data_IF_567821973883
#
_entry.id   IF_567821973883
#
_cell.length_a   1.000
_cell.length_b   1.000
_cell.length_c   1.000
_cell.angle_alpha   90.00
_cell.angle_beta   90.00
_cell.angle_gamma   90.00
#
_symmetry.space_group_name_H-M   'P 1'
#
loop_
_entity.id
_entity.type
_entity.pdbx_description
1 polymer ?
#
# COMPACT_ATOMS: atom_id res chain seq x y z
N UNK A 1 3.75 0.49 -6.38
CA UNK A 1 5.23 0.40 -7.95
C UNK A 1 4.68 0.92 -9.44
N UNK A 2 5.26 1.33 -9.80
CA UNK A 2 4.72 1.74 -11.69
C UNK A 2 5.10 0.57 -12.40
N UNK A 3 4.62 0.14 -13.13
CA UNK A 3 4.92 -1.22 -13.84
C UNK A 3 6.59 -0.66 -14.35
N UNK A 4 7.36 -1.92 -14.57
CA UNK A 4 8.78 -1.48 -14.66
C UNK A 4 9.51 -1.57 -15.98
N UNK A 5 8.11 -1.72 -16.70
CA UNK A 5 8.44 -1.40 -18.55
C UNK A 5 7.92 0.13 -18.64
N UNK A 6 7.38 0.94 -18.19
CA UNK A 6 7.32 2.23 -18.09
C UNK A 6 8.49 2.82 -17.94
N UNK A 7 9.15 2.78 -17.27
CA UNK A 7 10.31 3.86 -16.24
C UNK A 7 11.73 3.68 -17.09
N UNK A 8 11.83 2.20 -17.67
CA UNK A 8 12.69 2.09 -19.12
C UNK A 8 12.48 3.07 -20.04
N UNK A 9 11.16 3.14 -20.72
CA UNK A 9 11.18 3.89 -21.53
C UNK A 9 10.74 5.21 -20.91
N UNK A 10 10.90 5.92 -19.98
CA UNK A 10 11.20 6.95 -19.35
C UNK A 10 12.39 7.70 -19.25
N UNK A 11 12.96 6.89 -18.78
CA UNK A 11 14.67 7.19 -18.67
C UNK A 11 15.51 7.07 -19.93
N UNK A 12 14.92 6.92 -21.23
CA UNK A 12 15.98 6.99 -22.56
C UNK A 12 15.35 8.54 -23.30
N UNK A 13 14.24 9.11 -22.68
CA UNK A 13 13.94 10.29 -22.77
C UNK A 13 14.46 11.91 -22.37
N UNK A 14 15.13 11.12 -21.83
CA UNK A 14 15.81 12.47 -20.55
C UNK A 14 16.92 12.89 -21.75
N UNK A 15 16.68 13.85 -22.50
CA UNK A 15 17.36 15.03 -23.61
C UNK A 15 18.53 15.79 -22.65
N UNK A 16 19.95 15.54 -22.40
CA UNK A 16 21.07 15.99 -22.29
C UNK A 16 21.49 16.87 -23.00
N UNK A 17 20.82 18.09 -22.90
CA UNK A 17 21.45 19.34 -23.65
C UNK A 17 22.78 19.28 -24.01
N UNK A 18 23.12 20.21 -24.59
CA UNK A 18 24.15 20.01 -25.61
C UNK A 18 26.05 20.37 -24.16
N UNK A 19 26.75 19.63 -23.96
CA UNK A 19 27.80 20.20 -23.15
C UNK A 19 28.83 20.90 -23.61
N UNK A 20 29.25 21.99 -22.61
CA UNK A 20 30.45 22.53 -22.89
C UNK A 20 31.62 21.72 -23.02
N UNK A 21 32.69 21.19 -23.93
CA UNK A 21 33.58 20.83 -24.36
C UNK A 21 34.87 21.80 -23.01
N UNK A 22 35.17 20.92 -22.35
CA UNK A 22 37.30 21.63 -22.14
C UNK A 22 37.81 20.45 -22.43
N UNK A 23 38.87 20.02 -23.37
CA UNK A 23 39.80 19.30 -23.47
C UNK A 23 41.18 20.13 -22.64
N UNK A 24 41.40 18.60 -21.86
CA UNK A 24 43.24 19.22 -21.41
C UNK A 24 43.56 17.70 -21.13
N UNK A 25 44.73 17.17 -22.36
CA UNK A 25 45.45 16.18 -22.03
C UNK A 25 46.14 16.01 -20.91
N UNK A 26 46.94 14.64 -21.55
CA UNK A 26 48.20 14.26 -21.06
C UNK A 26 48.46 13.64 -20.06
N UNK A 27 48.65 12.08 -19.77
CA UNK A 27 50.12 11.23 -19.10
C UNK A 27 50.59 11.68 -17.88
N UNK A 28 50.53 10.65 -17.11
CA UNK A 28 52.26 10.41 -16.96
C UNK A 28 51.69 9.26 -15.52
N UNK A 29 52.60 8.17 -15.83
CA UNK A 29 52.73 7.26 -15.07
C UNK A 29 53.79 7.59 -13.72
N UNK A 30 53.68 6.94 -12.76
CA UNK A 30 54.57 6.03 -12.06
C UNK A 30 53.77 5.83 -10.52
N UNK A 31 53.75 4.65 -10.10
CA UNK A 31 54.63 3.40 -9.24
C UNK A 31 55.20 4.08 -7.66
N UNK A 32 54.99 3.12 -6.88
CA UNK A 32 55.68 3.08 -5.43
C UNK A 32 54.84 3.45 -4.47
N UNK A 33 54.60 2.06 -3.72
CA UNK A 33 55.10 2.10 -1.83
C UNK A 33 54.06 2.89 -0.77
N UNK A 34 53.78 1.89 -0.12
CA UNK A 34 53.74 1.83 1.12
C UNK A 34 53.67 2.56 1.99
N UNK A 35 53.21 2.89 3.19
CA UNK A 35 53.50 2.80 4.84
C UNK A 35 52.50 2.95 5.52
N UNK A 36 52.14 2.22 6.91
CA UNK A 36 50.99 2.62 7.94
C UNK A 36 50.78 3.67 8.56
N UNK A 37 50.30 3.27 9.29
CA UNK A 37 49.79 3.96 10.53
C UNK A 37 49.64 5.01 10.95
N UNK A 38 48.85 5.66 12.10
CA UNK A 38 47.80 5.18 13.12
C UNK A 38 46.67 6.05 13.28
N UNK A 39 45.77 5.17 13.93
CA UNK A 39 44.66 6.20 14.50
C UNK A 39 44.72 7.17 15.59
N UNK A 40 43.90 8.58 14.98
CA UNK A 40 44.29 9.26 16.59
C UNK A 40 42.42 9.87 16.86
N UNK A 41 42.39 9.22 18.26
CA UNK A 41 41.34 9.88 18.32
C UNK A 41 40.66 11.29 18.88
N UNK A 42 39.52 11.47 18.29
CA UNK A 42 38.54 12.80 19.25
C UNK A 42 38.24 13.86 18.59
N UNK A 43 37.09 14.19 18.18
CA UNK A 43 36.75 15.86 18.21
C UNK A 43 35.23 15.96 18.36
N UNK A 44 35.04 16.02 19.49
CA UNK A 44 33.39 16.26 20.07
C UNK A 44 33.04 17.44 18.79
N UNK A 45 32.02 17.27 18.28
CA UNK A 45 31.55 18.51 18.02
C UNK A 45 30.50 18.89 18.70
N UNK A 46 30.79 20.30 19.19
CA UNK A 46 29.81 21.44 19.67
C UNK A 46 28.40 21.72 19.08
N UNK A 47 27.73 21.87 20.25
CA UNK A 47 25.75 22.10 19.74
C UNK A 47 26.19 23.47 19.53
N UNK A 48 25.45 23.39 18.19
CA UNK A 48 25.37 24.41 17.32
C UNK A 48 23.92 25.26 17.34
N UNK A 49 23.43 25.98 17.64
CA UNK A 49 22.54 26.76 17.39
C UNK A 49 20.76 26.25 16.69
N UNK A 50 19.62 25.90 17.25
CA UNK A 50 18.46 25.91 16.78
C UNK A 50 17.93 27.43 17.31
N UNK A 51 17.51 28.38 15.70
CA UNK A 51 16.74 29.33 15.99
C UNK A 51 15.21 29.95 16.63
N UNK A 52 15.23 29.87 17.56
CA UNK A 52 13.50 30.23 18.09
C UNK A 52 12.98 30.92 17.68
N UNK A 53 11.71 30.06 17.02
CA UNK A 53 10.70 30.22 15.91
C UNK A 53 9.52 31.25 16.98
N UNK A 54 9.59 32.34 16.52
CA UNK A 54 8.48 33.64 17.38
C UNK A 54 7.23 32.81 17.63
N UNK A 55 6.99 33.24 19.17
CA UNK A 55 5.86 33.85 19.41
C UNK A 55 4.91 34.23 18.35
N UNK A 56 3.77 33.45 17.99
CA UNK A 56 2.51 34.54 18.08
C UNK A 56 0.79 34.07 18.70
N UNK A 57 0.74 35.27 19.02
CA UNK A 57 -0.18 35.49 20.36
C UNK A 57 -1.38 33.99 19.97
N UNK A 58 -2.11 33.73 21.31
CA UNK A 58 -3.30 33.70 21.26
C UNK A 58 -4.44 34.78 21.07
N UNK A 59 -4.96 34.15 20.24
CA UNK A 59 -6.72 34.86 19.95
C UNK A 59 -7.81 33.97 20.46
N UNK A 60 -8.44 34.33 22.13
CA UNK A 60 -9.13 33.71 23.11
C UNK A 60 -10.50 33.18 22.30
N UNK A 61 -10.76 32.32 22.36
CA UNK A 61 -12.27 31.78 22.27
C UNK A 61 -13.02 32.09 23.43
N UNK A 62 -13.32 33.34 23.12
CA UNK A 62 -14.35 34.11 24.30
C UNK A 62 -14.75 35.41 23.89
N UNK A 63 -15.47 35.11 22.09
CA UNK A 63 -16.98 36.10 22.40
C UNK A 63 -18.19 35.89 20.66
N UNK A 64 -19.17 35.13 21.11
CA UNK A 64 -20.14 34.95 20.42
C UNK A 64 -21.11 34.61 21.33
N UNK A 65 -21.47 35.10 22.37
CA UNK A 65 -22.81 34.83 22.92
C UNK A 65 -23.51 36.55 23.30
N UNK A 66 -23.93 37.14 22.19
CA UNK A 66 -25.10 37.86 22.79
C UNK A 66 -25.25 39.05 21.82
N UNK A 67 -26.63 38.41 20.74
CA UNK A 67 -27.34 39.79 20.41
C UNK A 67 -28.70 38.81 19.59
N UNK A 68 -29.74 38.71 20.34
CA UNK A 68 -31.41 39.00 19.91
C UNK A 68 -32.02 38.28 21.12
N UNK A 69 -32.49 39.98 21.23
CA UNK A 69 -33.84 40.39 22.17
C UNK A 69 -34.57 41.41 21.79
N UNK A 70 -35.43 41.41 21.44
CA UNK A 70 -36.07 42.55 20.80
C UNK A 70 -36.87 42.28 19.33
N UNK A 71 -38.62 42.13 19.80
CA UNK A 71 -39.54 42.06 18.62
C UNK A 71 -40.63 41.81 19.18
N UNK A 72 -41.66 41.85 19.95
CA UNK A 72 -42.85 41.79 20.01
C UNK A 72 -44.00 41.54 19.30
N UNK A 73 -45.00 40.74 19.71
CA UNK A 73 -46.30 41.15 19.42
C UNK A 73 -47.39 40.61 17.62
N UNK A 74 -47.62 40.24 18.28
CA UNK A 74 -49.28 39.14 17.05
C UNK A 74 -49.86 38.22 17.83
N UNK A 75 -51.25 38.38 18.21
CA UNK A 75 -52.10 37.07 18.69
C UNK A 75 -52.37 36.91 17.35
N UNK A 76 -52.45 35.70 17.09
CA UNK A 76 -53.64 35.25 16.57
C UNK A 76 -54.18 33.55 17.13
N UNK A 77 -55.30 33.08 17.62
CA UNK A 77 -55.58 32.22 18.15
C UNK A 77 -56.22 31.28 16.66
N UNK A 78 -55.27 29.88 16.56
CA UNK A 78 -55.94 28.74 15.81
C UNK A 78 -55.85 27.88 16.37
N UNK A 79 -57.07 26.78 16.49
CA UNK A 79 -57.05 25.74 17.18
C UNK A 79 -56.07 24.68 17.52
N UNK A 80 -56.50 24.01 18.68
CA UNK A 80 -55.31 22.73 18.66
C UNK A 80 -55.42 21.54 17.73
N UNK A 81 -54.70 20.71 17.17
CA UNK A 81 -54.60 19.52 16.33
C UNK A 81 -53.85 19.16 17.01
N UNK A 82 -53.81 18.01 18.38
CA UNK A 82 -53.12 16.95 18.76
C UNK A 82 -52.84 15.89 18.21
N UNK A 83 -51.32 16.30 17.25
CA UNK A 83 -50.84 15.10 16.18
C UNK A 83 -49.23 15.35 16.85
N UNK A 84 -49.22 14.32 18.23
CA UNK A 84 -47.49 14.37 18.36
C UNK A 84 -46.90 13.23 17.29
N UNK A 85 -46.36 13.79 16.25
CA UNK A 85 -45.29 13.23 15.42
C UNK A 85 -44.24 12.86 16.35
N UNK A 86 -43.90 12.01 17.08
CA UNK A 86 -42.88 11.94 17.76
C UNK A 86 -41.89 11.42 16.49
N UNK A 87 -41.00 12.49 16.35
CA UNK A 87 -39.74 12.20 15.41
C UNK A 87 -39.13 10.85 16.36
N UNK A 88 -39.30 9.96 16.16
CA UNK A 88 -38.61 8.57 16.52
C UNK A 88 -36.53 8.88 15.50
N UNK A 89 -35.60 9.97 16.20
CA UNK A 89 -34.54 9.56 15.93
C UNK A 89 -34.31 7.99 15.85
N UNK A 90 -34.58 7.37 15.11
CA UNK A 90 -34.06 6.16 14.71
C UNK A 90 -32.57 6.63 14.76
N UNK A 91 -31.59 6.59 15.98
CA UNK A 91 -30.40 6.16 16.18
C UNK A 91 -29.71 4.76 15.53
N UNK A 92 -30.00 4.31 13.82
CA UNK A 92 -29.42 3.21 13.56
C UNK A 92 -28.21 2.59 14.34
N UNK A 93 -28.55 1.60 15.01
CA UNK A 93 -27.33 1.03 16.12
C UNK A 93 -26.51 0.46 15.19
N UNK A 94 -25.41 0.46 15.27
CA UNK A 94 -24.15 0.17 14.27
C UNK A 94 -24.44 -1.39 14.57
N UNK A 95 -25.04 -2.14 13.39
CA UNK A 95 -24.90 -3.25 13.60
C UNK A 95 -23.68 -4.11 13.94
N UNK A 96 -23.88 -4.71 15.29
CA UNK A 96 -22.24 -5.68 15.64
C UNK A 96 -22.21 -6.47 14.81
N UNK A 97 -20.48 -6.85 14.26
CA UNK A 97 -20.02 -7.20 13.39
C UNK A 97 -19.29 -8.35 14.66
N UNK A 98 -19.81 -9.61 14.38
CA UNK A 98 -19.38 -10.84 15.16
C UNK A 98 -18.23 -11.20 13.99
N UNK A 99 -17.26 -11.17 14.22
CA UNK A 99 -16.16 -12.59 13.60
C UNK A 99 -16.06 -13.49 14.35
N UNK A 100 -16.54 -14.88 13.91
CA UNK A 100 -16.17 -16.27 14.37
C UNK A 100 -15.27 -17.16 13.20
N UNK A 101 -14.20 -17.65 13.58
CA UNK A 101 -13.68 -18.53 12.76
C UNK A 101 -12.99 -19.52 13.36
N UNK A 102 -12.54 -20.66 12.91
CA UNK A 102 -12.18 -22.04 12.92
C UNK A 102 -10.23 -22.31 12.45
N UNK A 103 -10.25 -21.29 11.97
CA UNK A 103 -8.91 -21.51 11.17
C UNK A 103 -8.39 -19.79 10.74
N UNK A 104 -7.03 -20.27 11.13
CA UNK A 104 -6.22 -18.37 10.81
C UNK A 104 -5.34 -18.96 9.26
N UNK A 105 -5.60 -18.28 8.51
CA UNK A 105 -3.68 -18.31 7.18
C UNK A 105 -3.19 -17.03 7.04
N UNK A 106 -2.35 -17.32 7.39
CA UNK A 106 -1.23 -16.49 6.97
C UNK A 106 -1.16 -15.91 5.36
N UNK A 107 -1.25 -14.52 5.03
CA UNK A 107 -0.94 -14.52 3.63
C UNK A 107 -0.11 -13.62 3.27
N UNK A 108 0.97 -13.49 4.32
CA UNK A 108 2.22 -12.75 4.35
C UNK A 108 3.36 -13.29 3.97
N UNK A 109 4.37 -13.06 3.14
CA UNK A 109 5.39 -13.70 2.93
C UNK A 109 6.56 -13.12 4.23
N UNK A 110 7.72 -14.15 4.61
CA UNK A 110 8.79 -13.88 5.42
C UNK A 110 9.17 -12.28 4.99
N UNK A 111 9.39 -11.17 5.13
CA UNK A 111 10.46 -10.56 5.01
C UNK A 111 11.27 -10.76 5.54
N UNK A 112 12.70 -10.77 4.39
CA UNK A 112 14.26 -11.00 4.20
C UNK A 112 15.02 -9.90 3.96
N UNK A 113 16.53 -9.63 3.73
CA UNK A 113 17.38 -8.99 2.63
C UNK A 113 17.16 -9.83 1.49
N UNK A 114 16.64 -11.20 1.31
CA UNK A 114 16.60 -12.10 -0.02
C UNK A 114 15.25 -11.97 -0.53
N UNK A 115 14.47 -11.25 0.19
CA UNK A 115 12.92 -10.97 -0.35
C UNK A 115 13.14 -9.85 -1.88
N UNK A 116 12.65 -11.20 -2.94
CA UNK A 116 12.59 -10.50 -4.49
C UNK A 116 12.16 -8.72 -4.82
N UNK A 117 13.18 -7.93 -4.95
CA UNK A 117 12.62 -6.60 -4.89
C UNK A 117 12.98 -6.12 -6.34
N UNK A 118 12.16 -5.34 -6.93
CA UNK A 118 12.70 -4.57 -8.16
C UNK A 118 13.52 -3.41 -8.14
N UNK A 119 15.01 -4.07 -8.25
CA UNK A 119 15.78 -2.87 -7.64
C UNK A 119 16.27 -1.20 -8.04
N UNK A 120 15.59 -1.33 -9.06
CA UNK A 120 15.69 0.19 -9.79
C UNK A 120 14.82 0.80 -8.92
N UNK A 121 13.64 0.76 -8.23
CA UNK A 121 12.71 1.36 -7.43
C UNK A 121 12.73 1.00 -6.11
N UNK A 122 12.91 0.18 -6.22
CA UNK A 122 12.86 -0.42 -4.10
C UNK A 122 13.92 -1.28 -4.05
N UNK A 123 14.74 -0.22 -2.96
CA UNK A 123 16.39 -1.02 -2.32
C UNK A 123 15.91 -2.65 -1.49
N UNK A 124 16.39 -3.39 -1.56
CA UNK A 124 16.62 -4.69 -0.92
C UNK A 124 16.10 -4.24 0.17
N UNK A 125 15.40 -5.23 1.30
CA UNK A 125 15.35 -5.13 3.02
C UNK A 125 17.24 -5.24 3.52
N UNK A 126 17.19 -4.32 4.64
CA UNK A 126 18.69 -4.70 5.56
C UNK A 126 18.25 -4.50 6.45
N UNK A 127 18.75 -5.33 7.40
CA UNK A 127 18.92 -5.83 8.79
C UNK A 127 20.10 -5.87 9.19
N UNK A 128 20.46 -5.43 10.71
CA UNK A 128 21.35 -5.16 11.40
C UNK A 128 21.24 -5.61 12.63
N UNK A 129 21.64 -6.87 13.15
CA UNK A 129 21.62 -7.06 14.99
C UNK A 129 22.52 -5.95 15.41
N UNK A 130 21.59 -4.95 16.33
CA UNK A 130 21.78 -3.87 17.29
C UNK A 130 22.29 -4.46 18.36
N UNK A 131 22.06 -5.27 18.90
CA UNK A 131 21.85 -6.31 20.35
C UNK A 131 22.13 -7.56 20.30
N UNK A 132 22.93 -8.23 21.08
CA UNK A 132 22.78 -9.51 21.04
C UNK A 132 22.99 -10.29 22.47
N UNK A 133 22.28 -11.63 22.65
CA UNK A 133 21.94 -12.06 24.32
C UNK A 133 23.01 -12.02 25.07
N UNK A 134 24.21 -12.36 24.50
CA UNK A 134 25.59 -12.52 25.59
C UNK A 134 25.89 -11.22 26.09
N UNK A 135 25.79 -10.44 25.03
CA UNK A 135 26.86 -8.89 26.05
C UNK A 135 26.12 -8.10 26.39
N UNK A 136 24.67 -8.04 26.10
CA UNK A 136 23.42 -7.16 26.26
C UNK A 136 21.98 -8.01 27.19
N UNK A 137 22.46 -9.01 27.35
CA UNK A 137 20.94 -10.04 27.99
C UNK A 137 19.98 -10.12 27.22
N UNK A 138 19.66 -9.70 25.50
CA UNK A 138 18.59 -8.78 25.26
C UNK A 138 18.81 -9.34 23.40
N UNK A 139 18.14 -9.69 22.51
CA UNK A 139 18.55 -9.35 21.32
C UNK A 139 17.45 -8.62 20.60
N UNK A 140 18.33 -7.61 19.42
CA UNK A 140 17.15 -6.49 18.81
C UNK A 140 18.43 -6.49 17.32
N UNK A 141 17.12 -6.08 16.72
CA UNK A 141 17.72 -5.74 15.20
C UNK A 141 17.08 -4.61 14.60
N UNK A 142 17.89 -3.94 14.08
CA UNK A 142 17.45 -2.98 12.95
C UNK A 142 17.25 -2.92 11.70
N UNK A 143 16.02 -2.79 11.40
CA UNK A 143 15.41 -2.86 9.92
C UNK A 143 15.47 -1.60 9.52
N UNK A 144 15.69 -1.83 7.84
CA UNK A 144 15.90 -0.74 6.92
C UNK A 144 14.97 -1.26 5.44
N UNK A 145 14.06 -0.66 5.39
CA UNK A 145 12.92 -1.16 4.10
C UNK A 145 12.37 -0.28 3.54
N UNK A 146 11.83 -0.45 2.43
CA UNK A 146 11.32 0.42 1.03
C UNK A 146 9.49 0.27 1.59
N UNK A 147 8.58 1.11 1.91
CA UNK A 147 7.17 1.14 2.16
C UNK A 147 6.67 -0.13 1.40
N UNK A 148 7.45 -0.58 0.13
CA UNK A 148 6.65 -1.02 -0.86
C UNK A 148 7.11 -2.38 -0.85
N UNK A 149 7.76 -3.05 0.27
CA UNK A 149 8.71 -4.22 0.05
C UNK A 149 7.56 -5.47 0.60
N UNK A 150 7.74 -6.81 0.40
CA UNK A 150 7.23 -7.63 1.08
C UNK A 150 6.03 -7.76 0.55
N UNK A 151 5.06 -8.76 1.23
CA UNK A 151 3.68 -8.65 1.08
C UNK A 151 3.09 -6.77 1.90
N UNK A 152 2.31 -6.12 1.38
CA UNK A 152 2.41 -4.71 1.59
C UNK A 152 1.27 -3.89 1.26
N UNK A 153 0.76 -2.75 1.54
CA UNK A 153 -0.24 -2.04 1.24
C UNK A 153 0.14 -1.17 0.11
N UNK A 154 -0.94 -0.42 -0.51
CA UNK A 154 -0.79 0.93 -1.29
C UNK A 154 -1.91 1.42 -0.80
N UNK A 155 -1.59 2.64 -0.44
CA UNK A 155 -2.72 3.69 -0.18
C UNK A 155 -2.87 4.92 -1.42
N UNK A 156 -3.64 5.64 -1.14
CA UNK A 156 -4.35 6.39 -1.95
C UNK A 156 -2.90 7.54 -2.08
N UNK A 157 -2.01 8.26 -1.45
CA UNK A 157 -1.38 9.13 -0.75
C UNK A 157 -0.32 8.62 -2.45
N UNK A 158 -0.35 7.35 -2.91
CA UNK A 158 0.72 6.31 -3.44
C UNK A 158 0.85 7.20 -4.82
N UNK A 159 -0.26 7.68 -5.18
CA UNK A 159 -0.59 8.07 -6.31
C UNK A 159 -1.20 8.89 -6.81
N UNK A 160 -1.97 9.78 -5.80
CA UNK A 160 -2.26 11.09 -5.76
C UNK A 160 -1.68 11.75 -4.28
N UNK A 161 -1.21 13.06 -4.89
CA UNK A 161 -1.02 14.19 -4.01
C UNK A 161 -2.43 14.87 -2.95
N UNK A 162 -2.20 14.46 -1.56
CA UNK A 162 -2.93 14.75 -0.54
C UNK A 162 -4.16 14.29 -0.41
N UNK A 163 -4.22 13.11 -0.56
CA UNK A 163 -5.37 11.90 -0.54
C UNK A 163 -4.58 11.06 0.58
N UNK A 164 -5.44 10.42 1.13
CA UNK A 164 -5.12 9.35 2.37
C UNK A 164 -3.77 9.08 2.47
N UNK A 165 -2.87 9.15 3.62
CA UNK A 165 -1.57 8.13 4.00
C UNK A 165 -2.13 7.39 4.49
N UNK A 166 -1.10 6.18 4.95
CA UNK A 166 -1.38 4.93 5.86
C UNK A 166 -1.74 5.11 6.86
N UNK A 167 -1.31 6.34 7.81
CA UNK A 167 -2.27 6.81 9.27
C UNK A 167 -3.28 7.23 9.14
N UNK A 168 -3.93 7.73 8.07
CA UNK A 168 -5.77 8.27 7.99
C UNK A 168 -6.41 7.30 7.72
N UNK A 169 -5.60 5.76 7.27
CA UNK A 169 -6.91 4.77 6.59
C UNK A 169 -8.03 4.96 7.71
N UNK A 170 -9.38 4.67 7.67
CA UNK A 170 -9.84 4.05 7.83
C UNK A 170 -10.05 2.52 8.82
N UNK A 171 -9.84 2.46 9.84
CA UNK A 171 -9.45 1.06 10.10
C UNK A 171 -10.44 0.28 10.52
N UNK A 172 -11.80 0.56 9.91
CA UNK A 172 -12.61 -0.74 9.62
C UNK A 172 -12.23 -1.34 8.13
N UNK A 173 -11.91 -0.28 7.30
CA UNK A 173 -11.85 -0.59 6.05
C UNK A 173 -10.45 -2.30 5.86
N UNK A 174 -9.75 -2.41 7.11
CA UNK A 174 -8.63 -3.09 7.58
C UNK A 174 -9.07 -4.61 7.72
N UNK A 175 -10.43 -4.78 8.04
CA UNK A 175 -11.21 -5.89 8.14
C UNK A 175 -12.92 -5.88 7.27
N UNK A 176 -12.26 -6.92 6.29
CA UNK A 176 -13.32 -6.92 5.21
C UNK A 176 -13.71 -8.26 5.00
N UNK A 177 -14.81 -8.35 4.57
CA UNK A 177 -15.18 -9.93 3.77
C UNK A 177 -14.00 -10.61 2.93
N UNK A 178 -13.50 -10.89 2.42
CA UNK A 178 -12.62 -11.71 1.49
C UNK A 178 -13.04 -12.67 0.39
N UNK A 179 -12.90 -11.81 -0.70
CA UNK A 179 -13.12 -12.92 -2.10
C UNK A 179 -11.73 -13.64 -2.81
N UNK A 180 -11.57 -14.33 -3.37
CA UNK A 180 -10.63 -15.08 -3.41
C UNK A 180 -10.59 -15.79 -5.04
N UNK A 181 -10.93 -14.63 -6.14
CA UNK A 181 -10.72 -14.83 -6.97
C UNK A 181 -9.73 -15.61 -8.25
N UNK A 182 -9.80 -16.90 -8.42
CA UNK A 182 -8.41 -17.79 -8.97
C UNK A 182 -9.07 -17.76 -10.46
N UNK A 183 -7.24 -17.77 -10.67
CA UNK A 183 -7.14 -17.83 -12.20
C UNK A 183 -5.79 -18.01 -12.59
N UNK A 184 -5.34 -19.44 -11.70
CA UNK A 184 -3.67 -19.92 -11.72
C UNK A 184 -3.40 -20.70 -12.73
N UNK A 185 -4.51 -21.71 -13.15
CA UNK A 185 -4.20 -22.71 -13.73
C UNK A 185 -4.14 -21.85 -15.13
N UNK A 186 -4.50 -20.56 -15.59
CA UNK A 186 -4.36 -19.37 -16.57
C UNK A 186 -3.03 -19.13 -16.57
N UNK A 187 -2.65 -18.47 -15.50
CA UNK A 187 -1.15 -17.85 -15.05
C UNK A 187 -0.02 -18.93 -15.51
N UNK A 188 -0.45 -19.91 -14.75
CA UNK A 188 0.43 -21.16 -15.36
C UNK A 188 1.23 -21.40 -16.83
N UNK A 189 -0.11 -21.20 -17.43
CA UNK A 189 0.11 -21.37 -19.15
C UNK A 189 0.64 -19.67 -19.61
N UNK A 190 0.10 -18.78 -19.35
CA UNK A 190 0.81 -17.73 -19.78
C UNK A 190 1.33 -16.65 -18.48
N UNK A 191 2.28 -16.47 -18.49
CA UNK A 191 2.89 -15.12 -17.41
C UNK A 191 2.11 -13.95 -17.67
N UNK A 192 1.61 -13.58 -18.98
CA UNK A 192 1.13 -12.43 -19.27
C UNK A 192 -0.35 -12.18 -19.43
N UNK A 193 -1.19 -12.97 -18.69
CA UNK A 193 -2.66 -13.08 -18.48
C UNK A 193 -2.92 -12.21 -17.48
N UNK A 194 -4.45 -11.92 -17.47
CA UNK A 194 -4.62 -10.98 -16.65
C UNK A 194 -6.14 -11.50 -16.09
N UNK A 195 -6.36 -11.27 -14.81
CA UNK A 195 -7.36 -11.29 -14.24
C UNK A 195 -8.53 -10.37 -14.84
N UNK A 196 -9.70 -11.02 -15.66
CA UNK A 196 -11.03 -10.51 -16.50
C UNK A 196 -12.17 -10.25 -15.72
N UNK A 197 -13.18 -9.34 -15.69
CA UNK A 197 -14.85 -9.14 -15.80
C UNK A 197 -15.02 -10.82 -15.72
N UNK A 198 -15.02 -11.41 -16.50
CA UNK A 198 -15.71 -12.78 -17.10
C UNK A 198 -15.36 -13.61 -15.97
N UNK A 199 -14.12 -13.85 -15.38
CA UNK A 199 -13.33 -14.46 -13.96
C UNK A 199 -14.17 -13.92 -13.08
N UNK A 200 -14.45 -12.83 -12.50
CA UNK A 200 -15.43 -12.13 -11.35
C UNK A 200 -16.64 -12.60 -11.57
N UNK A 201 -17.26 -12.63 -12.46
CA UNK A 201 -18.44 -12.67 -13.09
C UNK A 201 -18.58 -14.70 -12.72
N UNK A 202 -17.49 -14.92 -13.55
CA UNK A 202 -17.95 -16.81 -13.14
C UNK A 202 -17.87 -17.17 -11.62
N UNK A 203 -16.86 -16.58 -10.85
CA UNK A 203 -16.80 -16.31 -9.15
C UNK A 203 -18.19 -15.76 -8.61
N UNK A 204 -18.70 -14.92 -9.19
CA UNK A 204 -20.34 -14.56 -8.53
C UNK A 204 -21.24 -15.77 -9.07
N UNK A 205 -20.96 -16.37 -10.30
CA UNK A 205 -22.04 -17.16 -10.20
C UNK A 205 -22.08 -18.35 -9.34
N UNK A 206 -21.11 -18.77 -8.90
CA UNK A 206 -20.53 -20.01 -8.23
C UNK A 206 -21.24 -19.23 -6.66
N UNK A 207 -20.67 -18.10 -6.55
CA UNK A 207 -20.44 -18.10 -4.96
C UNK A 207 -21.58 -16.80 -4.47
N UNK A 208 -22.27 -16.96 -5.55
CA UNK A 208 -22.91 -15.22 -5.35
C UNK A 208 -22.41 -13.84 -5.24
N UNK A 209 -23.44 -12.87 -5.57
CA UNK A 209 -22.94 -11.18 -5.44
C UNK A 209 -21.66 -10.98 -4.08
N UNK A 210 -20.29 -10.35 -4.58
CA UNK A 210 -19.75 -9.90 -4.23
C UNK A 210 -20.12 -9.03 -2.63
N UNK A 211 -19.66 -9.64 -1.63
CA UNK A 211 -20.23 -8.82 -0.47
C UNK A 211 -19.95 -7.65 -0.58
N UNK A 212 -20.94 -6.65 0.07
CA UNK A 212 -20.76 -5.13 0.45
C UNK A 212 -19.12 -5.08 1.57
N UNK A 213 -18.54 -4.16 1.04
CA UNK A 213 -17.28 -3.68 1.77
C UNK A 213 -16.37 -5.11 1.24
N UNK A 214 -16.21 -6.09 0.46
CA UNK A 214 -14.97 -6.99 0.44
C UNK A 214 -13.99 -6.48 0.17
N UNK A 215 -12.89 -6.83 0.14
CA UNK A 215 -11.69 -7.32 -0.71
C UNK A 215 -11.53 -8.57 -1.41
N UNK A 216 -11.27 -7.99 -2.79
CA UNK A 216 -11.08 -9.07 -3.43
C UNK A 216 -9.62 -9.19 -3.79
N UNK A 217 -8.88 -10.46 -3.77
CA UNK A 217 -7.82 -11.27 -3.84
C UNK A 217 -7.67 -11.32 -5.78
N UNK A 218 -7.01 -11.65 -6.03
CA UNK A 218 -6.25 -12.06 -7.77
C UNK A 218 -5.14 -13.21 -7.23
N UNK A 219 -5.96 -14.05 -7.43
CA UNK A 219 -5.41 -15.55 -6.84
C UNK A 219 -4.38 -15.67 -8.18
N UNK A 220 -3.41 -15.46 -8.67
CA UNK A 220 -2.61 -16.20 -9.90
C UNK A 220 -1.51 -17.33 -9.41
N UNK A 221 -1.80 -17.60 -8.26
CA UNK A 221 -0.82 -18.74 -7.60
C UNK A 221 0.67 -18.49 -7.77
N UNK A 222 0.90 -16.86 -7.92
CA UNK A 222 2.43 -16.46 -8.19
C UNK A 222 3.35 -16.46 -6.91
N UNK A 223 2.76 -16.34 -5.60
CA UNK A 223 3.42 -16.70 -3.92
C UNK A 223 4.40 -18.02 -4.60
N UNK A 224 3.83 -19.25 -5.50
CA UNK A 224 4.68 -20.20 -5.13
C UNK A 224 5.87 -20.20 -6.04
N UNK A 225 6.31 -19.18 -6.22
CA UNK A 225 7.33 -18.62 -7.07
C UNK A 225 8.96 -18.21 -6.31
N UNK A 226 8.11 -17.36 -5.16
CA UNK A 226 9.12 -16.44 -4.05
C UNK A 226 10.43 -16.95 -3.91
N UNK A 227 10.56 -18.67 -3.56
CA UNK A 227 12.04 -19.41 -3.04
C UNK A 227 12.60 -19.38 -4.32
N UNK A 228 12.54 -19.49 -5.38
CA UNK A 228 12.97 -19.63 -6.13
C UNK A 228 13.48 -18.62 -7.45
N UNK A 229 14.77 -18.06 -7.87
CA UNK A 229 15.77 -17.53 -7.53
C UNK A 229 15.06 -16.99 -9.34
N UNK A 230 14.71 -15.76 -9.23
CA UNK A 230 14.18 -14.67 -10.51
C UNK A 230 12.85 -15.34 -10.47
N UNK A 231 12.36 -16.30 -10.51
CA UNK A 231 10.99 -16.70 -10.62
C UNK A 231 9.87 -15.90 -10.32
N UNK A 232 9.57 -15.33 -9.26
CA UNK A 232 8.74 -14.07 -9.03
C UNK A 232 9.02 -12.92 -9.62
N UNK A 233 9.90 -12.49 -9.74
CA UNK A 233 10.14 -11.23 -10.55
C UNK A 233 10.01 -11.52 -12.02
N UNK A 234 10.50 -12.96 -12.56
CA UNK A 234 10.48 -13.37 -13.69
C UNK A 234 10.98 -12.27 -14.79
N UNK A 235 12.26 -11.73 -14.57
CA UNK A 235 13.19 -10.62 -14.99
C UNK A 235 13.59 -11.17 -16.28
N UNK A 236 13.69 -10.71 -17.24
CA UNK A 236 14.72 -10.85 -18.38
C UNK A 236 15.59 -9.71 -18.65
N UNK A 237 16.69 -10.29 -17.92
CA UNK A 237 18.00 -9.34 -17.96
C UNK A 237 18.67 -8.57 -19.29
N UNK A 238 18.32 -9.03 -20.56
CA UNK A 238 18.75 -9.09 -21.25
C UNK A 238 17.64 -8.16 -22.14
N UNK A 239 16.52 -8.36 -22.17
CA UNK A 239 15.46 -7.30 -22.38
C UNK A 239 14.96 -6.42 -21.37
N UNK A 240 15.70 -6.19 -20.29
CA UNK A 240 14.90 -5.50 -19.18
C UNK A 240 13.75 -5.17 -19.25
N UNK A 241 12.86 -6.66 -19.29
CA UNK A 241 11.85 -6.71 -19.40
C UNK A 241 11.38 -7.71 -18.26
N UNK A 242 9.89 -7.90 -16.96
CA UNK A 242 9.21 -8.59 -16.18
C UNK A 242 8.15 -9.06 -16.86
N UNK A 243 7.96 -10.41 -16.86
CA UNK A 243 6.68 -11.04 -16.87
C UNK A 243 6.17 -11.57 -15.79
N UNK A 244 5.29 -10.94 -15.47
CA UNK A 244 3.74 -11.32 -14.25
C UNK A 244 2.28 -10.82 -14.51
N UNK A 245 1.13 -12.19 -14.27
CA UNK A 245 0.31 -11.85 -14.32
C UNK A 245 -0.24 -10.45 -13.46
N UNK A 246 -1.65 -9.92 -13.89
CA UNK A 246 -1.84 -8.73 -13.66
C UNK A 246 -3.77 -8.74 -13.40
N UNK A 247 -4.15 -7.53 -12.79
CA UNK A 247 -6.13 -7.70 -13.06
C UNK A 247 -5.69 -6.58 -14.00
N UNK A 248 -6.79 -6.65 -15.01
CA UNK A 248 -7.43 -5.77 -16.36
C UNK A 248 -7.91 -4.02 -16.16
N UNK A 249 -7.50 -3.41 -16.65
CA UNK A 249 -8.23 -2.29 -16.32
C UNK A 249 -10.00 -1.89 -16.57
N UNK A 250 -10.56 -3.42 -17.22
CA UNK A 250 -11.51 -3.51 -17.06
C UNK A 250 -12.22 -4.73 -16.02
N UNK A 251 -11.63 -4.93 -15.42
CA UNK A 251 -12.21 -5.83 -14.04
C UNK A 251 -11.81 -5.01 -12.80
N UNK A 252 -10.78 -3.70 -12.90
CA UNK A 252 -10.59 -2.92 -12.05
C UNK A 252 -11.91 -1.81 -11.98
N UNK A 253 -12.17 -1.15 -13.38
CA UNK A 253 -13.34 -0.62 -13.26
C UNK A 253 -14.69 -1.38 -12.42
N UNK A 254 -14.66 -2.55 -13.38
CA UNK A 254 -15.88 -3.43 -13.06
C UNK A 254 -16.20 -3.07 -11.57
N UNK A 255 -15.26 -3.56 -10.75
CA UNK A 255 -14.87 -3.19 -9.11
C UNK A 255 -15.20 -2.29 -8.67
N UNK A 256 -14.63 -1.15 -9.13
CA UNK A 256 -14.78 -0.11 -8.34
C UNK A 256 -16.10 0.45 -8.46
N UNK A 257 -16.43 0.39 -9.92
CA UNK A 257 -17.88 1.24 -10.69
C UNK A 257 -19.19 0.13 -10.17
N UNK A 258 -18.96 -0.94 -10.30
CA UNK A 258 -20.56 -2.02 -10.22
C UNK A 258 -20.44 -2.53 -8.97
N UNK A 259 -18.92 -2.60 -7.66
CA UNK A 259 -18.94 -3.31 -6.91
C UNK A 259 -19.11 -2.75 -5.69
N UNK A 260 -19.06 -3.17 -4.96
CA UNK A 260 -18.86 -2.03 -3.06
C UNK A 260 -17.72 -2.19 -2.67
N UNK A 261 -16.57 -2.41 -2.78
CA UNK A 261 -15.15 -2.89 -2.33
C UNK A 261 -14.60 -2.07 -1.50
N UNK A 262 -13.77 -2.54 -0.34
CA UNK A 262 -12.63 -1.66 0.18
C UNK A 262 -11.60 -1.47 -0.76
N UNK A 263 -10.85 -2.61 -1.27
CA UNK A 263 -10.30 -2.86 -1.93
C UNK A 263 -9.84 -3.90 -2.75
N UNK A 264 -9.19 -4.48 -3.34
CA UNK A 264 -8.28 -5.49 -4.08
C UNK A 264 -6.28 -5.79 -4.05
N UNK A 265 -6.10 -6.75 -4.00
CA UNK A 265 -4.83 -7.25 -4.26
C UNK A 265 -4.05 -8.37 -5.18
N UNK A 266 -3.21 -8.47 -5.20
CA UNK A 266 -2.83 -9.88 -6.25
C UNK A 266 -1.71 -10.69 -5.35
N UNK A 267 -1.14 -11.61 -5.55
CA UNK A 267 -0.17 -12.82 -5.29
C UNK A 267 1.29 -12.36 -5.97
N UNK A 268 0.95 -10.94 -7.09
CA UNK A 268 2.18 -10.89 -7.58
C UNK A 268 2.79 -9.16 -7.06
N UNK A 269 3.96 -9.06 -7.85
CA UNK A 269 5.23 -7.87 -6.97
C UNK A 269 4.29 -6.92 -7.65
N UNK A 270 3.21 -6.27 -8.44
CA UNK A 270 2.18 -5.28 -9.03
C UNK A 270 0.77 -5.64 -9.05
N UNK A 271 -0.07 -4.65 -8.96
CA UNK A 271 -1.31 -4.99 -9.05
C UNK A 271 -1.63 -4.48 -10.64
N UNK A 272 -0.85 -4.04 -11.37
CA UNK A 272 -0.82 -4.10 -13.02
C UNK A 272 -0.08 -5.44 -13.65
N UNK A 273 -0.38 -5.54 -14.77
CA UNK A 273 0.26 -6.57 -15.47
C UNK A 273 1.44 -5.80 -16.09
N UNK A 274 2.42 -7.11 -15.92
CA UNK A 274 3.57 -5.91 -16.59
C UNK A 274 4.26 -5.60 -17.70
N UNK A 275 3.34 -5.97 -18.53
CA UNK A 275 3.26 -5.48 -20.18
C UNK A 275 2.80 -4.04 -20.08
N UNK A 276 2.43 -3.63 -19.46
CA UNK A 276 1.66 -2.21 -18.78
C UNK A 276 2.62 -1.08 -18.88
N UNK A 277 2.46 -0.26 -19.98
CA UNK A 277 3.74 0.53 -19.85
C UNK A 277 3.48 1.87 -18.61
N UNK A 278 2.50 1.83 -17.89
CA UNK A 278 1.73 2.86 -17.14
C UNK A 278 0.78 2.10 -16.22
N UNK A 279 1.14 2.42 -14.66
CA UNK A 279 0.61 1.70 -13.40
C UNK A 279 -0.85 2.62 -13.73
N UNK A 280 -1.96 1.41 -14.89
CA UNK A 280 -3.29 2.14 -14.61
C UNK A 280 -4.04 1.51 -13.97
N UNK A 281 -4.15 0.65 -13.37
CA UNK A 281 -4.98 -0.16 -12.52
C UNK A 281 -4.44 0.20 -10.93
N UNK A 282 -3.18 0.58 -10.28
CA UNK A 282 -3.13 1.22 -9.21
C UNK A 282 -3.49 2.73 -9.17
N UNK A 283 -3.55 3.53 -10.06
CA UNK A 283 -3.93 4.59 -10.29
C UNK A 283 -5.69 4.38 -10.25
N UNK A 284 -6.22 3.81 -10.83
CA UNK A 284 -7.86 3.66 -10.68
C UNK A 284 -8.42 3.51 -9.51
N UNK A 285 -7.58 2.42 -8.81
CA UNK A 285 -7.63 2.13 -7.33
C UNK A 285 -7.92 3.27 -6.54
N UNK A 286 -5.88 4.02 -6.72
CA UNK A 286 -5.63 4.68 -5.37
C UNK A 286 -6.60 5.93 -5.54
N UNK A 287 -6.92 6.60 -6.12
CA UNK A 287 -7.44 7.58 -6.80
C UNK A 287 -9.09 7.80 -6.17
N UNK A 288 -9.55 6.52 -6.10
CA UNK A 288 -10.91 6.38 -5.69
C UNK A 288 -11.40 6.30 -4.10
N UNK A 289 -9.96 6.35 -3.27
CA UNK A 289 -9.89 6.59 -1.67
C UNK A 289 -9.55 5.00 -1.12
N UNK A 290 -9.49 4.15 -2.21
CA UNK A 290 -9.20 2.91 -1.85
C UNK A 290 -7.48 2.34 -1.62
N UNK A 291 -7.70 1.02 -0.91
CA UNK A 291 -6.01 0.48 -1.07
C UNK A 291 -6.19 -0.75 -1.97
N UNK A 292 -4.87 -1.02 -1.71
CA UNK A 292 -4.40 -1.97 -2.79
C UNK A 292 -3.19 -3.07 -1.97
N UNK A 293 -3.25 -4.63 -1.87
CA UNK A 293 -2.41 -5.00 -1.38
C UNK A 293 -1.49 -5.84 -2.41
N UNK A 294 -0.31 -6.00 -2.38
CA UNK A 294 0.68 -7.03 -3.23
C UNK A 294 1.48 -7.85 -2.86
N UNK A 295 1.90 -8.60 -3.44
CA UNK A 295 2.90 -9.94 -3.03
C UNK A 295 1.85 -10.70 -2.01
N UNK A 296 0.47 -10.62 -1.87
CA UNK A 296 0.45 -11.79 -1.16
C UNK A 296 0.26 -13.17 -1.06
N UNK A 297 0.42 -13.79 0.10
CA UNK A 297 0.96 -15.07 -0.05
C UNK A 297 -0.47 -16.08 0.23
N UNK A 298 -0.40 -17.45 0.17
CA UNK A 298 -0.83 -18.47 0.62
C UNK A 298 -2.54 -18.33 0.03
N UNK A 299 -2.68 -17.72 -1.00
CA UNK A 299 -4.01 -17.57 -1.41
C UNK A 299 -4.76 -18.62 -1.55
N UNK A 300 -4.55 -19.90 -1.99
CA UNK A 300 -4.81 -21.36 -2.28
C UNK A 300 -5.44 -21.95 -1.05
N UNK A 301 -4.95 -21.62 0.09
CA UNK A 301 -5.33 -22.33 1.26
C UNK A 301 -6.80 -22.02 2.01
N UNK A 302 -7.23 -20.94 1.41
CA UNK A 302 -8.39 -19.53 1.37
C UNK A 302 -9.41 -20.03 0.70
N UNK A 303 -11.04 -20.41 0.96
CA UNK A 303 -11.42 -20.68 0.28
C UNK A 303 -12.14 -19.16 -0.22
N UNK A 304 -12.60 -19.50 -1.67
CA UNK A 304 -12.96 -18.59 -2.50
C UNK A 304 -14.35 -17.62 -1.71
N UNK A 305 -14.55 -17.76 -0.52
CA UNK A 305 -15.66 -16.75 -0.06
C UNK A 305 -15.86 -17.57 1.27
N UNK A 306 -16.66 -16.70 2.68
CA UNK A 306 -16.72 -16.83 3.76
C UNK A 306 -15.97 -16.23 4.62
N UNK A 307 -13.99 -15.82 4.08
CA UNK A 307 -13.26 -15.47 4.84
C UNK A 307 -13.08 -14.13 5.65
N UNK A 308 -12.87 -13.59 6.27
CA UNK A 308 -12.40 -12.66 6.81
C UNK A 308 -11.12 -11.80 6.60
N UNK A 309 -10.44 -10.81 5.67
CA UNK A 309 -9.32 -10.24 5.97
C UNK A 309 -9.30 -9.42 6.95
N UNK A 310 -7.89 -9.87 7.57
CA UNK A 310 -7.70 -9.09 8.65
C UNK A 310 -6.16 -8.19 8.42
N UNK A 311 -5.90 -7.00 8.41
CA UNK A 311 -4.38 -7.03 7.98
C UNK A 311 -3.79 -6.04 9.81
N UNK A 312 -2.88 -6.21 10.19
CA UNK A 312 -1.64 -5.67 10.87
C UNK A 312 -0.96 -4.60 9.72
N UNK A 313 -1.52 -3.25 10.05
CA UNK A 313 -0.64 -2.25 9.25
C UNK A 313 0.12 -1.16 10.54
N UNK A 314 1.17 -1.45 10.22
CA UNK A 314 2.40 -0.23 10.98
C UNK A 314 1.21 1.00 10.50
N UNK A 315 1.25 1.95 11.86
CA UNK A 315 0.94 3.53 11.41
C UNK A 315 1.95 4.40 11.62
N UNK A 316 2.65 4.54 9.91
CA UNK A 316 3.61 4.87 9.50
C UNK A 316 2.78 6.57 9.34
N UNK A 317 3.27 7.36 9.63
CA UNK A 317 2.98 8.92 9.82
C UNK A 317 3.32 9.48 8.78
N UNK A 318 2.60 9.75 7.71
CA UNK A 318 2.44 10.44 6.12
C UNK A 318 2.93 9.36 5.47
N UNK A 319 2.93 7.97 5.74
CA UNK A 319 3.62 7.04 5.08
C UNK A 319 2.60 7.00 3.16
N UNK A 320 2.99 6.26 2.09
CA UNK A 320 2.70 6.39 1.08
C UNK A 320 2.42 4.41 1.07
N UNK A 321 2.79 3.90 1.78
CA UNK A 321 2.47 2.21 1.91
C UNK A 321 2.70 1.98 2.57
N UNK A 322 3.08 0.42 3.47
CA UNK A 322 3.78 -0.36 4.48
C UNK A 322 3.51 -1.85 3.93
N UNK A 323 4.94 -2.36 4.48
CA UNK A 323 4.62 -3.98 5.45
C UNK A 323 3.73 -4.21 5.83
N UNK A 324 2.78 -5.31 5.69
CA UNK A 324 1.53 -5.47 6.33
C UNK A 324 1.64 -7.39 6.46
N UNK A 325 0.79 -7.59 8.25
CA UNK A 325 0.93 -8.96 8.02
C UNK A 325 -0.49 -9.02 7.87
N UNK A 326 -1.25 -9.96 6.73
CA UNK A 326 -1.99 -9.77 6.12
C UNK A 326 -2.81 -11.37 6.86
N UNK A 327 -4.02 -11.81 7.21
CA UNK A 327 -4.28 -12.71 7.63
C UNK A 327 -5.71 -13.02 6.88
N UNK A 328 -6.31 -14.10 6.77
CA UNK A 328 -7.66 -14.58 6.19
C UNK A 328 -8.36 -15.38 7.70
N UNK A 329 -9.35 -15.20 8.21
CA UNK A 329 -9.63 -15.90 9.10
C UNK A 329 -11.60 -16.92 8.47
N UNK A 330 -11.45 -18.24 8.53
CA UNK A 330 -12.70 -18.79 8.50
C UNK A 330 -12.86 -20.00 9.22
#
# INVERSE_FOLDING_TARGET
>A
MCSPNTILAALDGVDTGPGCGCDHGSDHRTDHRTDGAPVAAGARRDDADVPEASRLGGIGRRRMLRAALGGAFGLAAAAAVPGTAAAQTMTAAAARRTIGFDRVVDLTHPLSPDFPVFELFVRPPDVQQWRNLDEHGFNTNEWRFNEHTGTHIDVPAHAQHGALTVDELPLEDFIAPLAVVRYADRADRDNATELTVADIEAWERRNGRLPRGAFVAADAGWYRRIDTPNAFLNLDTAAETMSFPGMSPEAADFLLTQRSIVGFGTDTISLDHSARLFPLVHRMLLTTGRYGLEAMANLDQVPDTGSTLVLGVPKLRGGFGAPVRAMALF
#
